data_IF_544512526844
#
_entry.id   IF_544512526844
#
_cell.length_a   1.000
_cell.length_b   1.000
_cell.length_c   1.000
_cell.angle_alpha   90.00
_cell.angle_beta   90.00
_cell.angle_gamma   90.00
#
_symmetry.space_group_name_H-M   'P 1'
#
loop_
_entity.id
_entity.type
_entity.pdbx_description
1 polymer ?
#
# COMPACT_ATOMS: atom_id res chain seq x y z
N UNK A 1 -12.05 -12.05 -19.26
CA UNK A 1 -10.09 -12.51 -19.19
C UNK A 1 -10.30 -14.12 -18.98
N UNK A 2 -9.10 -14.42 -19.94
CA UNK A 2 -8.59 -15.69 -20.22
C UNK A 2 -8.47 -16.43 -19.16
N UNK A 3 -8.47 -17.91 -19.00
CA UNK A 3 -7.96 -18.43 -17.79
C UNK A 3 -6.41 -18.51 -17.73
N UNK A 4 -5.74 -18.32 -18.67
CA UNK A 4 -4.46 -17.92 -18.65
C UNK A 4 -4.33 -16.72 -17.58
N UNK A 5 -4.87 -16.01 -18.04
CA UNK A 5 -5.01 -14.47 -17.08
C UNK A 5 -4.87 -14.75 -15.67
N UNK A 6 -5.67 -15.18 -15.88
CA UNK A 6 -6.21 -15.58 -14.55
C UNK A 6 -5.42 -16.62 -13.41
N UNK A 7 -4.74 -17.96 -14.12
CA UNK A 7 -4.34 -18.52 -13.18
C UNK A 7 -2.54 -17.57 -13.39
N UNK A 8 -2.15 -17.46 -14.26
CA UNK A 8 -0.92 -16.10 -13.53
C UNK A 8 -1.03 -15.16 -12.68
N UNK A 9 -2.24 -14.54 -12.35
CA UNK A 9 -2.82 -13.36 -11.24
C UNK A 9 -3.02 -14.10 -10.08
N UNK A 10 -3.56 -15.22 -9.95
CA UNK A 10 -3.45 -16.59 -8.54
C UNK A 10 -2.72 -16.51 -7.95
N UNK A 11 -1.54 -17.56 -9.13
CA UNK A 11 -0.25 -17.69 -8.65
C UNK A 11 1.08 -16.50 -8.35
N UNK A 12 0.26 -15.30 -9.34
CA UNK A 12 1.61 -14.35 -8.57
C UNK A 12 0.88 -13.53 -7.02
N UNK A 13 0.14 -13.66 -6.55
CA UNK A 13 -0.89 -13.37 -5.99
C UNK A 13 -0.31 -14.30 -4.62
N UNK A 14 -0.09 -15.44 -4.64
CA UNK A 14 0.13 -16.46 -4.20
C UNK A 14 1.52 -16.63 -3.50
N UNK A 15 2.82 -16.07 -4.47
CA UNK A 15 4.03 -16.19 -4.52
C UNK A 15 4.27 -14.71 -3.87
N UNK A 16 3.82 -13.51 -4.19
CA UNK A 16 3.86 -12.17 -3.45
C UNK A 16 3.20 -12.25 -2.25
N UNK A 17 2.81 -12.72 -1.81
CA UNK A 17 1.87 -12.82 -0.20
C UNK A 17 2.88 -14.16 0.61
N UNK A 18 3.52 -14.55 -0.08
CA UNK A 18 4.33 -15.61 0.47
C UNK A 18 5.82 -14.91 0.52
N UNK A 19 5.94 -13.87 -0.23
CA UNK A 19 7.33 -12.83 -0.40
C UNK A 19 7.00 -12.08 0.63
N UNK A 20 5.66 -11.31 0.53
CA UNK A 20 5.31 -10.77 1.60
C UNK A 20 5.67 -11.02 2.84
N UNK A 21 5.74 -12.16 3.75
CA UNK A 21 5.44 -12.90 4.67
C UNK A 21 7.40 -12.76 5.24
N UNK A 22 8.13 -12.71 4.48
CA UNK A 22 9.11 -12.66 4.60
C UNK A 22 10.03 -11.40 4.76
N UNK A 23 9.77 -11.11 3.68
CA UNK A 23 10.30 -9.45 3.57
C UNK A 23 9.62 -8.56 3.28
N UNK A 24 8.26 -8.54 4.36
CA UNK A 24 7.31 -7.07 4.86
C UNK A 24 6.78 -6.84 3.44
N UNK A 25 6.81 -5.47 3.07
CA UNK A 25 5.54 -5.08 2.23
C UNK A 25 6.09 -5.18 0.69
N UNK A 26 7.45 -5.86 0.19
CA UNK A 26 7.76 -5.64 -1.02
C UNK A 26 7.21 -6.49 -1.82
N UNK A 27 6.80 -7.74 -1.48
CA UNK A 27 5.88 -8.72 -2.21
C UNK A 27 4.65 -7.58 -2.82
N UNK A 28 3.60 -7.24 -2.50
CA UNK A 28 2.93 -6.34 -2.74
C UNK A 28 3.44 -4.97 -4.21
N UNK A 29 4.45 -4.29 -3.91
CA UNK A 29 4.86 -4.26 -5.15
C UNK A 29 4.85 -4.62 -6.35
N UNK A 30 5.70 -5.86 -6.23
CA UNK A 30 5.85 -6.93 -7.32
C UNK A 30 4.76 -7.11 -7.75
N UNK A 31 3.37 -7.44 -7.35
CA UNK A 31 1.95 -7.85 -7.11
C UNK A 31 1.21 -6.65 -7.99
N UNK A 32 1.25 -5.51 -7.37
CA UNK A 32 1.07 -4.28 -8.31
C UNK A 32 1.52 -4.28 -9.38
N UNK A 33 3.01 -3.98 -9.61
CA UNK A 33 4.00 -4.00 -10.82
C UNK A 33 2.78 -5.47 -12.05
N UNK A 34 2.81 -6.27 -11.53
CA UNK A 34 2.18 -7.26 -12.42
C UNK A 34 0.82 -7.35 -12.65
N UNK A 35 -0.19 -6.69 -12.06
CA UNK A 35 -1.52 -6.35 -12.20
C UNK A 35 -1.44 -5.10 -13.26
N UNK A 36 -0.91 -3.91 -13.12
CA UNK A 36 -0.26 -2.94 -13.78
C UNK A 36 -0.26 -3.37 -15.48
N UNK A 37 1.05 -4.50 -15.13
CA UNK A 37 1.39 -4.64 -16.63
C UNK A 37 -0.07 -5.73 -17.76
N UNK A 38 -1.05 -6.12 -16.76
CA UNK A 38 -1.78 -7.30 -17.17
C UNK A 38 -3.04 -6.22 -17.39
N UNK A 39 -3.05 -5.17 -16.87
CA UNK A 39 -4.90 -4.79 -16.34
C UNK A 39 -4.82 -3.41 -16.88
N UNK A 40 -6.08 -2.89 -16.98
CA UNK A 40 -6.12 -1.19 -16.55
C UNK A 40 -5.97 -0.85 -15.25
N UNK A 41 -5.77 0.30 -15.25
CA UNK A 41 -5.33 0.75 -13.60
C UNK A 41 -6.70 0.37 -12.30
N UNK A 42 -7.88 1.21 -13.08
CA UNK A 42 -8.71 0.51 -12.19
C UNK A 42 -8.70 -0.65 -11.41
N UNK A 43 -8.86 -1.77 -12.40
CA UNK A 43 -8.70 -3.37 -12.74
C UNK A 43 -7.65 -3.68 -11.53
N UNK A 44 -6.37 -3.25 -11.81
CA UNK A 44 -5.53 -3.25 -10.91
C UNK A 44 -5.24 -2.68 -9.46
N UNK A 45 -6.01 -1.45 -9.17
CA UNK A 45 -6.07 -0.83 -7.82
C UNK A 45 -7.10 -1.71 -6.83
N UNK A 46 -8.15 -2.43 -7.84
CA UNK A 46 -9.43 -3.01 -6.96
C UNK A 46 -8.90 -4.55 -6.52
N UNK A 47 -8.97 -5.03 -7.61
CA UNK A 47 -7.68 -6.35 -7.44
C UNK A 47 -6.82 -6.59 -6.26
N UNK A 48 -5.57 -5.39 -6.37
CA UNK A 48 -4.69 -4.93 -5.60
C UNK A 48 -5.66 -5.25 -4.13
N UNK A 49 -6.23 -4.37 -4.03
CA UNK A 49 -6.68 -4.05 -2.91
C UNK A 49 -7.36 -4.63 -2.05
N UNK A 50 -8.42 -5.42 -2.83
CA UNK A 50 -8.74 -6.79 -1.95
C UNK A 50 -8.21 -7.55 -1.70
N UNK A 51 -6.84 -7.93 -2.86
CA UNK A 51 -6.04 -8.95 -2.32
C UNK A 51 -4.93 -8.41 -1.05
N UNK A 52 -4.94 -7.30 -0.84
CA UNK A 52 -3.85 -6.65 0.52
C UNK A 52 -4.54 -6.78 1.54
N UNK A 53 -6.33 -5.94 1.72
CA UNK A 53 -7.14 -6.33 2.35
C UNK A 53 -7.06 -7.68 3.20
N UNK A 54 -7.28 -8.90 2.49
CA UNK A 54 -7.53 -10.44 2.70
C UNK A 54 -5.92 -10.33 3.38
N UNK A 55 -5.20 -10.39 2.91
CA UNK A 55 -3.70 -10.39 3.71
C UNK A 55 -3.68 -9.90 4.87
N UNK A 56 -3.53 -8.79 4.39
CA UNK A 56 -2.75 -7.68 5.64
C UNK A 56 -3.89 -7.45 7.33
N UNK A 57 -4.95 -7.60 6.78
CA UNK A 57 -6.58 -8.45 7.48
C UNK A 57 -6.20 -9.54 8.22
N UNK A 58 -5.31 -10.55 7.89
CA UNK A 58 -5.19 -11.80 7.95
C UNK A 58 -4.12 -11.76 8.97
N UNK A 59 -3.21 -10.71 9.27
CA UNK A 59 -2.39 -10.69 9.76
C UNK A 59 -2.49 -9.79 10.73
N UNK A 60 -2.83 -8.99 10.51
CA UNK A 60 -4.13 -8.25 11.76
C UNK A 60 -4.72 -8.52 12.69
N UNK A 61 -5.22 -9.99 12.62
CA UNK A 61 -6.01 -11.06 13.63
C UNK A 61 -5.20 -11.76 13.63
N UNK A 62 -4.19 -12.02 13.30
CA UNK A 62 -3.15 -12.86 13.99
C UNK A 62 -2.11 -12.22 14.94
N UNK A 63 -2.01 -10.50 14.84
CA UNK A 63 -1.38 -10.41 15.56
C UNK A 63 -1.94 -8.55 16.46
N UNK A 64 -3.37 -9.07 16.40
CA UNK A 64 -4.36 -8.12 17.41
C UNK A 64 -3.74 -7.84 18.44
N UNK A 65 -3.18 -8.40 19.62
CA UNK A 65 -2.94 -8.51 21.04
C UNK A 65 -1.80 -7.23 20.86
N UNK A 66 -0.96 -7.08 20.12
CA UNK A 66 0.34 -6.47 19.53
C UNK A 66 0.32 -5.18 19.00
N UNK A 67 -1.32 -5.12 18.65
CA UNK A 67 -1.53 -3.86 17.74
C UNK A 67 -1.46 -2.19 18.89
N UNK A 68 -0.77 -1.04 18.88
CA UNK A 68 -1.00 -0.37 19.06
C UNK A 68 -2.17 0.60 18.90
N UNK A 69 -2.85 0.86 19.52
CA UNK A 69 -4.85 1.34 18.97
C UNK A 69 -4.32 2.83 18.87
N UNK A 70 -3.20 3.44 19.69
CA UNK A 70 -3.34 4.88 19.54
C UNK A 70 -2.30 5.33 18.49
N UNK A 71 -1.45 4.53 18.28
CA UNK A 71 -0.89 4.71 16.61
C UNK A 71 -1.77 4.13 15.68
N UNK A 72 -2.74 3.03 15.85
CA UNK A 72 -4.07 2.69 14.82
C UNK A 72 -4.71 3.57 14.54
N UNK A 73 -5.63 4.24 15.49
CA UNK A 73 -6.52 5.60 15.61
C UNK A 73 -6.10 6.86 14.87
N UNK A 74 -4.40 7.20 14.78
CA UNK A 74 -4.33 8.21 14.42
C UNK A 74 -3.99 8.14 13.31
N UNK A 75 -3.37 7.07 12.43
CA UNK A 75 -3.23 6.77 11.40
C UNK A 75 -4.47 6.34 10.61
N UNK A 76 -5.55 5.91 11.59
CA UNK A 76 -6.91 5.42 10.23
C UNK A 76 -7.35 7.06 10.33
N UNK A 77 -7.31 8.10 10.98
CA UNK A 77 -7.78 9.32 11.04
C UNK A 77 -7.28 9.86 10.07
N UNK A 78 -6.23 10.12 9.79
CA UNK A 78 -5.27 10.70 8.83
C UNK A 78 -5.66 10.42 7.25
N UNK A 79 -5.74 8.42 7.36
CA UNK A 79 -6.47 7.94 6.39
C UNK A 79 -7.61 8.19 6.02
N UNK A 80 -8.83 8.11 6.92
CA UNK A 80 -10.00 8.71 6.56
C UNK A 80 -10.26 10.13 5.96
N UNK A 81 -9.15 10.89 6.18
CA UNK A 81 -9.33 12.15 5.84
C UNK A 81 -8.53 12.39 4.39
N UNK A 82 -7.99 11.43 4.14
CA UNK A 82 -7.25 11.60 2.49
C UNK A 82 -8.04 10.78 1.71
N UNK A 83 -8.66 9.73 2.09
CA UNK A 83 -9.59 9.46 1.34
C UNK A 83 -11.39 9.98 0.59
N UNK A 84 -11.49 10.75 2.32
CA UNK A 84 -12.79 11.93 1.53
C UNK A 84 -12.27 12.93 1.22
N UNK A 85 -11.07 13.65 1.12
CA UNK A 85 -10.86 14.32 -0.10
C UNK A 85 -10.17 13.76 -1.35
N UNK A 86 -9.85 12.57 -1.76
CA UNK A 86 -9.87 12.33 -2.73
C UNK A 86 -10.75 11.65 -3.52
N UNK A 87 -11.83 11.33 -2.62
CA UNK A 87 -13.05 10.91 -2.99
C UNK A 87 -13.94 12.34 -3.54
N UNK A 88 -13.64 13.61 -3.27
CA UNK A 88 -14.37 14.85 -3.84
C UNK A 88 -13.23 15.08 -5.10
N UNK A 89 -12.17 14.55 -4.92
CA UNK A 89 -11.35 15.24 -6.46
C UNK A 89 -11.83 13.76 -7.37
N UNK A 90 -11.85 13.01 -7.30
CA UNK A 90 -11.67 12.09 -8.00
C UNK A 90 -11.14 11.92 -8.92
N UNK A 91 -9.72 11.99 -8.49
CA UNK A 91 -8.25 11.32 -9.43
C UNK A 91 -8.13 9.99 -9.65
N UNK A 92 -7.93 9.70 -11.28
CA UNK A 92 -7.53 8.54 -11.60
C UNK A 92 -6.14 8.79 -11.91
N UNK A 93 -4.75 8.23 -11.70
CA UNK A 93 -4.07 8.11 -11.98
C UNK A 93 -3.64 7.84 -13.66
N UNK A 94 -2.63 7.69 -14.36
CA UNK A 94 -2.16 7.40 -15.66
C UNK A 94 -1.55 6.39 -15.85
N UNK A 95 -1.98 5.27 -15.95
CA UNK A 95 -0.95 4.06 -16.07
C UNK A 95 0.87 4.65 -15.85
N UNK A 96 1.31 5.39 -16.85
CA UNK A 96 2.51 5.86 -16.26
C UNK A 96 3.26 6.42 -15.23
N UNK A 97 1.86 7.23 -14.68
CA UNK A 97 2.08 7.68 -13.47
C UNK A 97 1.95 6.99 -12.21
N UNK A 98 1.26 6.24 -12.41
CA UNK A 98 1.22 4.92 -11.35
C UNK A 98 2.77 3.66 -11.55
N UNK A 99 3.04 3.84 -12.30
CA UNK A 99 4.21 2.83 -12.72
C UNK A 99 5.29 3.43 -12.29
N UNK A 100 5.47 5.28 -12.49
CA UNK A 100 6.63 5.71 -12.05
C UNK A 100 6.46 6.20 -10.48
N UNK A 101 5.64 5.98 -10.10
CA UNK A 101 5.26 6.69 -7.98
C UNK A 101 5.56 5.37 -7.92
N UNK A 102 4.89 3.64 -8.54
CA UNK A 102 5.68 2.71 -8.16
C UNK A 102 6.74 2.34 -7.98
N UNK A 103 7.58 2.15 -9.24
CA UNK A 103 9.10 2.38 -9.31
C UNK A 103 10.03 3.15 -8.13
N UNK A 104 9.24 4.41 -7.69
CA UNK A 104 10.22 5.69 -7.51
C UNK A 104 9.92 5.13 -5.60
N UNK A 105 8.82 4.88 -5.09
CA UNK A 105 8.36 4.86 -4.01
C UNK A 105 9.86 3.74 -2.94
N UNK A 106 10.14 2.85 -3.26
CA UNK A 106 11.20 2.26 -2.53
C UNK A 106 12.64 2.87 -1.64
N UNK A 107 12.74 3.86 -3.14
CA UNK A 107 13.72 4.69 -3.64
C UNK A 107 13.31 5.99 -2.52
N UNK A 108 12.50 6.06 -2.32
CA UNK A 108 12.27 7.29 -1.74
C UNK A 108 12.57 6.87 0.22
N UNK A 109 12.00 5.56 0.35
CA UNK A 109 12.63 4.80 1.62
C UNK A 109 13.73 4.70 1.95
N UNK A 110 14.46 4.27 1.13
CA UNK A 110 15.96 4.55 1.33
C UNK A 110 16.90 5.77 1.21
N UNK A 111 16.28 6.77 0.64
CA UNK A 111 16.86 7.94 0.63
C UNK A 111 16.63 9.10 1.93
N UNK A 112 15.42 8.98 2.17
CA UNK A 112 14.67 9.68 3.41
C UNK A 112 15.57 9.44 4.43
N UNK A 113 16.53 10.60 5.18
CA UNK A 113 16.88 11.15 5.95
C UNK A 113 15.96 10.78 7.02
N UNK A 114 16.96 10.41 8.38
CA UNK A 114 16.18 10.16 9.55
C UNK A 114 15.35 11.32 10.58
N UNK A 115 16.01 12.30 10.27
CA UNK A 115 15.46 13.51 10.63
C UNK A 115 14.01 14.22 10.14
N UNK A 116 13.74 13.56 9.05
CA UNK A 116 12.65 13.00 8.13
C UNK A 116 11.52 11.84 8.44
N UNK A 117 12.03 10.91 9.19
CA UNK A 117 11.15 10.21 9.26
C UNK A 117 10.10 10.11 10.56
N UNK A 118 9.27 9.30 10.27
CA UNK A 118 8.20 9.76 10.71
C UNK A 118 8.18 8.87 12.34
N UNK A 119 8.10 9.50 13.46
CA UNK A 119 8.55 8.96 14.65
C UNK A 119 6.96 8.12 15.51
N UNK A 120 6.78 7.37 15.37
CA UNK A 120 5.31 6.89 16.32
C UNK A 120 4.69 7.06 17.93
N UNK A 121 5.78 7.85 18.41
CA UNK A 121 5.58 7.91 19.61
C UNK A 121 5.60 9.80 19.48
N UNK A 122 6.00 10.07 18.33
CA UNK A 122 5.20 11.77 18.51
C UNK A 122 3.97 11.97 18.21
N UNK A 123 3.32 12.89 18.89
CA UNK A 123 1.77 13.56 18.92
C UNK A 123 1.52 13.78 16.99
N UNK A 124 0.46 13.09 16.37
CA UNK A 124 0.68 13.72 14.94
C UNK A 124 1.25 12.81 14.30
N UNK A 125 2.16 12.33 14.04
CA UNK A 125 2.99 11.68 13.11
C UNK A 125 2.06 10.24 12.73
N UNK A 126 1.65 9.20 13.65
CA UNK A 126 0.76 8.33 13.22
C UNK A 126 -0.23 8.81 12.02
N UNK A 127 -1.11 9.99 12.44
CA UNK A 127 -2.33 11.10 11.61
C UNK A 127 -1.34 11.40 10.13
N UNK A 128 -0.05 11.80 10.27
CA UNK A 128 0.25 12.30 8.63
C UNK A 128 0.96 11.03 8.30
N UNK A 129 1.49 10.10 8.47
CA UNK A 129 1.48 8.68 8.13
C UNK A 129 0.04 8.35 7.62
N UNK A 130 -0.56 8.30 8.09
CA UNK A 130 -1.96 7.89 7.48
C UNK A 130 -2.43 8.34 6.26
N UNK A 131 -2.15 9.81 6.29
CA UNK A 131 -2.23 10.40 4.71
C UNK A 131 -1.71 10.30 3.86
N UNK A 132 -0.45 10.60 4.02
CA UNK A 132 0.62 10.22 3.23
C UNK A 132 0.90 8.48 2.70
N UNK A 133 0.85 7.34 3.42
CA UNK A 133 0.13 6.13 2.76
C UNK A 133 -1.21 6.57 2.35
N UNK A 134 -2.19 6.96 2.39
CA UNK A 134 -3.19 6.45 1.85
C UNK A 134 -3.07 7.51 0.58
N UNK A 135 -2.64 8.74 0.45
CA UNK A 135 -2.50 9.47 -0.78
C UNK A 135 -1.90 8.43 -2.13
N UNK A 136 -0.23 7.85 -1.02
CA UNK A 136 0.65 7.07 -2.56
C UNK A 136 -0.43 5.75 -2.39
N UNK A 137 -0.88 5.46 -1.45
CA UNK A 137 -1.77 3.80 -2.16
C UNK A 137 -3.14 4.38 -3.01
N UNK A 138 -3.74 5.56 -3.08
CA UNK A 138 -4.83 5.96 -3.90
C UNK A 138 -3.93 6.29 -5.37
N UNK A 139 -2.85 6.53 -5.40
CA UNK A 139 -1.82 7.18 -6.57
C UNK A 139 -1.49 5.97 -7.33
N UNK A 140 -0.79 5.36 -6.69
CA UNK A 140 0.12 4.13 -7.01
C UNK A 140 0.09 2.47 -6.73
N UNK A 141 -1.02 2.61 -5.76
CA UNK A 141 -1.56 0.86 -5.42
C UNK A 141 -0.34 0.75 -4.01
N UNK A 142 0.65 1.45 -3.84
CA UNK A 142 0.95 0.91 -3.18
C UNK A 142 1.56 2.33 -2.11
N UNK A 143 2.06 1.96 -0.83
CA UNK A 143 2.30 2.85 0.32
C UNK A 143 3.78 1.72 1.24
N UNK A 144 3.77 0.46 1.00
CA UNK A 144 4.79 -0.57 1.92
C UNK A 144 5.95 0.51 2.35
N UNK A 145 7.02 0.55 1.52
CA UNK A 145 8.06 1.26 1.64
C UNK A 145 8.43 2.66 2.30
N UNK A 146 6.95 3.55 2.61
CA UNK A 146 7.20 4.73 3.36
C UNK A 146 6.85 4.09 4.63
N UNK A 147 5.58 3.02 4.92
CA UNK A 147 5.02 2.42 5.84
C UNK A 147 6.55 1.63 6.87
N UNK A 148 7.26 0.71 6.00
CA UNK A 148 8.45 0.30 6.74
C UNK A 148 9.49 1.41 7.26
N UNK A 149 9.66 1.95 7.23
CA UNK A 149 10.40 3.59 7.38
C UNK A 149 9.57 4.27 8.53
N UNK A 150 8.72 3.90 8.76
CA UNK A 150 7.54 4.45 10.09
C UNK A 150 7.62 3.71 11.08
#
# INVERSE_FOLDING_TARGET
MSAAVLATLAATALVTSFISGILGMAGGMIFMGVLLALLTVPQAMVLHGVTQLASNGWRAVLWRTSIDWRVFRGNAYGSLLALGAFALVQIVASKPVALLVLGITPFIGLALPEKLVLDVQRRGHPFLCGVICTVLQLVAGVSGPILDVF
#
